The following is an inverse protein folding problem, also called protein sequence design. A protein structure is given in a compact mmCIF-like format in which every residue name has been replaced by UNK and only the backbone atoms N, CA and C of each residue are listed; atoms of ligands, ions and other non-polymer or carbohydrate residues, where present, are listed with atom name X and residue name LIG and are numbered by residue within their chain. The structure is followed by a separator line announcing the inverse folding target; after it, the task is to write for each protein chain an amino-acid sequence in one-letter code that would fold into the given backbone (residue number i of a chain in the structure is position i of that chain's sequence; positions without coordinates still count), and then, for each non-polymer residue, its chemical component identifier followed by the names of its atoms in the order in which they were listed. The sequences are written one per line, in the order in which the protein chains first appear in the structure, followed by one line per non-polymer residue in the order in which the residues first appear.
data_IF_525567122027
#
_entry.id   IF_525567122027
#
_cell.length_a   1.000
_cell.length_b   1.000
_cell.length_c   1.000
_cell.angle_alpha   90.00
_cell.angle_beta   90.00
_cell.angle_gamma   90.00
#
_symmetry.space_group_name_H-M   'P 1'
#
loop_
_entity.id
_entity.type
_entity.pdbx_description
1 polymer ?
#
# COMPACT_ATOMS: atom_id res chain seq x y z
N UNK A 1 -16.28 11.44 -4.77
CA UNK A 1 -16.61 10.34 -5.25
C UNK A 1 -17.73 8.99 -3.92
N UNK A 2 -18.23 8.26 -4.43
CA UNK A 2 -18.66 7.41 -3.77
C UNK A 2 -18.02 6.54 -3.03
N UNK A 3 -17.75 6.16 -2.19
CA UNK A 3 -16.70 5.00 -1.27
C UNK A 3 -17.25 3.59 -1.93
N UNK A 4 -17.74 3.66 -2.51
CA UNK A 4 -17.73 2.29 -3.88
C UNK A 4 -17.16 2.84 -4.81
N UNK A 5 -17.17 3.48 -5.86
CA UNK A 5 -16.30 4.08 -6.54
C UNK A 5 -14.77 3.99 -5.96
N UNK A 6 -14.00 4.43 -5.13
CA UNK A 6 -13.17 4.31 -4.11
C UNK A 6 -12.87 3.23 -4.25
N UNK A 7 -13.14 2.27 -3.30
CA UNK A 7 -12.80 0.70 -3.16
C UNK A 7 -12.98 -0.14 -4.77
N UNK A 8 -13.59 0.17 -5.43
CA UNK A 8 -13.32 -0.38 -6.91
C UNK A 8 -11.38 0.25 -7.41
N UNK A 9 -11.65 1.28 -7.57
CA UNK A 9 -10.65 2.56 -7.68
C UNK A 9 -8.76 1.69 -7.16
N UNK A 10 -9.07 1.22 -5.85
CA UNK A 10 -8.17 0.52 -4.92
C UNK A 10 -7.95 -0.72 -5.28
N UNK A 11 -8.64 -1.82 -5.21
CA UNK A 11 -9.04 -2.72 -6.47
C UNK A 11 -7.96 -3.36 -7.32
N UNK A 12 -8.23 -2.44 -8.31
CA UNK A 12 -7.57 -2.39 -9.64
C UNK A 12 -6.33 -1.90 -9.45
N UNK A 13 -5.89 -0.75 -8.76
CA UNK A 13 -4.57 -0.40 -8.21
C UNK A 13 -3.96 -1.19 -7.86
N UNK A 14 -4.38 -2.09 -6.57
CA UNK A 14 -3.38 -3.26 -6.03
C UNK A 14 -3.16 -4.81 -7.02
N UNK A 15 -4.05 -5.11 -7.86
CA UNK A 15 -4.13 -6.03 -8.95
C UNK A 15 -3.17 -5.46 -10.09
N UNK A 16 -3.43 -4.47 -10.48
CA UNK A 16 -2.53 -4.04 -11.44
C UNK A 16 -1.02 -3.71 -10.76
N UNK A 17 -0.83 -3.27 -9.42
CA UNK A 17 0.66 -3.84 -8.41
C UNK A 17 1.53 -5.11 -8.60
N UNK A 18 0.50 -5.64 -8.19
CA UNK A 18 0.84 -7.53 -8.09
C UNK A 18 1.28 -7.61 -9.55
N UNK A 19 0.31 -7.23 -10.78
CA UNK A 19 0.86 -7.65 -12.24
C UNK A 19 2.11 -6.68 -12.68
N UNK A 20 2.68 -5.90 -11.82
CA UNK A 20 3.68 -5.10 -11.92
C UNK A 20 3.23 -4.65 -13.45
N UNK A 21 1.68 -3.99 -13.51
CA UNK A 21 1.29 -3.11 -14.65
C UNK A 21 1.31 -1.45 -14.03
N UNK A 22 2.57 -1.07 -14.24
CA UNK A 22 2.94 0.40 -13.56
C UNK A 22 2.42 1.47 -14.02
N UNK A 23 1.51 1.42 -15.31
CA UNK A 23 0.98 2.60 -15.91
C UNK A 23 -0.44 2.39 -15.00
N UNK A 24 -0.97 1.27 -15.39
CA UNK A 24 -2.40 0.94 -14.30
C UNK A 24 -2.77 1.37 -13.17
N UNK A 25 -1.25 0.71 -12.37
CA UNK A 25 -0.98 1.07 -10.90
C UNK A 25 -1.16 2.42 -10.68
N UNK A 26 -0.38 3.64 -11.25
CA UNK A 26 -0.54 4.82 -11.09
C UNK A 26 -1.42 5.89 -11.86
N UNK A 27 -2.70 5.20 -12.05
CA UNK A 27 -3.63 5.99 -12.45
C UNK A 27 -4.61 6.39 -11.58
N UNK A 28 -4.19 5.61 -10.28
CA UNK A 28 -5.31 6.36 -8.95
C UNK A 28 -4.61 7.68 -8.71
N UNK A 29 -3.22 8.17 -8.78
CA UNK A 29 -2.77 9.07 -8.25
C UNK A 29 -2.89 10.41 -9.09
N UNK A 30 -3.31 11.73 -7.86
CA UNK A 30 -3.10 13.31 -9.00
C UNK A 30 -1.89 13.37 -9.22
N UNK A 31 -1.48 14.15 -10.62
CA UNK A 31 -0.12 14.42 -11.02
C UNK A 31 0.50 15.11 -9.66
N UNK A 32 0.30 15.74 -8.68
CA UNK A 32 0.97 16.38 -7.85
C UNK A 32 0.93 15.28 -6.37
N UNK A 33 0.40 14.11 -6.39
CA UNK A 33 0.32 13.45 -5.74
C UNK A 33 2.00 12.98 -4.74
N UNK A 34 1.57 13.31 -2.92
CA UNK A 34 2.98 12.90 -2.56
C UNK A 34 2.91 11.47 -1.69
N UNK A 35 4.05 10.89 -1.91
CA UNK A 35 4.19 9.70 -1.26
C UNK A 35 5.45 9.77 0.03
N UNK A 36 4.50 9.34 1.17
CA UNK A 36 5.76 9.72 2.26
C UNK A 36 6.35 8.15 2.61
N UNK A 37 7.27 7.88 3.13
CA UNK A 37 8.17 6.91 3.89
C UNK A 37 8.30 7.20 5.61
N UNK A 38 7.70 7.51 6.15
CA UNK A 38 8.19 7.88 7.85
C UNK A 38 9.45 6.91 8.50
N UNK A 39 9.33 5.77 7.98
CA UNK A 39 10.59 4.88 8.80
C UNK A 39 12.06 4.86 8.01
N UNK A 40 11.66 5.63 7.04
CA UNK A 40 13.01 6.15 6.02
C UNK A 40 12.81 7.69 6.04
N UNK A 41 12.28 8.35 6.44
CA UNK A 41 11.91 9.89 6.43
C UNK A 41 12.07 10.75 5.22
N UNK A 42 12.12 9.63 3.99
CA UNK A 42 11.98 9.54 2.67
C UNK A 42 10.44 10.70 2.21
N UNK A 43 10.54 11.54 1.16
CA UNK A 43 9.19 11.46 0.68
C UNK A 43 9.51 12.10 -0.79
N UNK A 44 8.38 11.38 -1.68
CA UNK A 44 8.76 11.29 -2.80
C UNK A 44 7.77 12.43 -3.80
N UNK A 45 7.33 13.51 -4.23
CA UNK A 45 6.51 14.54 -4.87
C UNK A 45 6.45 13.98 -6.47
N UNK A 46 4.82 13.90 -6.84
CA UNK A 46 4.39 14.04 -8.00
C UNK A 46 4.65 12.54 -8.77
N UNK A 47 3.50 12.10 -9.16
CA UNK A 47 3.25 10.47 -9.86
C UNK A 47 3.95 9.76 -10.96
N UNK A 48 4.58 10.85 -11.15
CA UNK A 48 5.77 10.37 -12.37
C UNK A 48 6.83 9.89 -11.40
N UNK A 49 7.56 10.38 -10.52
CA UNK A 49 8.41 10.20 -9.94
C UNK A 49 7.60 8.96 -8.81
N UNK A 50 6.54 8.92 -7.87
CA UNK A 50 6.12 7.99 -7.37
C UNK A 50 6.39 6.58 -8.29
N UNK A 51 6.02 6.36 -10.05
CA UNK A 51 5.95 5.43 -10.67
C UNK A 51 7.53 5.09 -10.44
N UNK A 52 8.35 5.92 -11.34
CA UNK A 52 9.91 5.96 -11.43
C UNK A 52 10.60 5.38 -10.31
N UNK A 53 10.17 5.48 -9.15
CA UNK A 53 10.60 5.26 -8.08
C UNK A 53 10.04 3.78 -7.46
N UNK A 54 9.20 3.13 -8.04
CA UNK A 54 8.58 1.88 -7.71
C UNK A 54 9.14 0.59 -8.75
N UNK A 55 9.71 1.33 -10.06
CA UNK A 55 10.45 0.42 -11.20
C UNK A 55 11.84 0.75 -11.18
N UNK A 56 12.57 1.74 -9.92
CA UNK A 56 13.62 1.40 -9.94
C UNK A 56 13.74 0.44 -8.99
N UNK A 57 13.25 -0.18 -8.12
CA UNK A 57 13.55 -1.46 -7.28
C UNK A 57 13.61 -2.81 -8.38
N UNK A 58 14.88 -2.89 -7.76
CA UNK A 58 15.32 -4.13 -8.48
C UNK A 58 14.46 -5.78 -8.49
N UNK A 59 14.34 -5.32 -7.35
CA UNK A 59 13.29 -7.09 -6.60
C UNK A 59 12.35 -7.50 -7.23
N UNK A 60 11.61 -8.82 -7.38
CA UNK A 60 10.89 -9.42 -7.82
C UNK A 60 9.66 -9.02 -6.91
N UNK A 61 8.07 -8.19 -7.09
CA UNK A 61 7.29 -7.55 -6.15
C UNK A 61 5.84 -8.86 -6.20
N UNK A 62 5.54 -9.53 -5.62
CA UNK A 62 3.66 -9.50 -5.13
C UNK A 62 3.26 -9.00 -4.17
N UNK A 63 1.87 -9.09 -4.52
CA UNK A 63 1.30 -7.82 -3.17
C UNK A 63 0.07 -8.91 -3.02
N UNK A 64 -0.42 -9.18 -1.48
CA UNK A 64 -1.32 -10.17 -1.08
C UNK A 64 -2.21 -9.09 -0.41
N UNK A 65 -3.30 -8.52 -0.89
CA UNK A 65 -4.11 -7.55 -0.43
C UNK A 65 -4.73 -8.79 0.88
N UNK A 66 -4.98 -8.02 2.15
CA UNK A 66 -5.09 -8.58 3.55
C UNK A 66 -7.03 -7.93 3.69
N UNK A 67 -6.91 -6.94 3.40
CA UNK A 67 -7.95 -5.86 3.69
C UNK A 67 -8.06 -4.49 3.64
N UNK A 68 -8.96 -3.93 3.05
CA UNK A 68 -9.22 -2.32 2.69
C UNK A 68 -10.35 -1.61 3.34
N UNK A 69 -10.36 -0.64 4.11
CA UNK A 69 -10.86 -0.11 5.25
C UNK A 69 -10.94 1.02 4.46
N UNK A 70 -12.46 2.19 4.80
CA UNK A 70 -11.97 3.62 4.30
C UNK A 70 -13.41 4.60 4.31
N UNK A 71 -13.40 5.23 4.46
CA UNK A 71 -14.61 6.18 4.12
C UNK A 71 -14.52 7.83 3.86
N UNK A 72 -15.34 8.06 3.03
CA UNK A 72 -15.40 9.30 2.67
C UNK A 72 -13.14 9.51 2.10
N UNK A 73 -13.12 10.33 1.96
CA UNK A 73 -11.67 10.83 1.27
C UNK A 73 -10.49 9.91 2.16
N UNK A 74 -10.60 9.12 3.39
CA UNK A 74 -10.04 8.47 3.98
C UNK A 74 -9.75 6.89 3.96
N UNK A 75 -8.49 5.98 3.41
CA UNK A 75 -8.33 5.03 2.99
C UNK A 75 -7.49 4.08 3.09
N UNK A 76 -7.88 2.96 3.71
CA UNK A 76 -6.17 2.22 4.95
C UNK A 76 -6.50 0.60 3.46
N UNK A 77 -4.98 0.33 2.99
CA UNK A 77 -4.58 -0.62 2.85
C UNK A 77 -4.08 -1.87 3.57
N UNK A 78 -4.34 -2.79 4.25
CA UNK A 78 -3.29 -3.84 4.95
C UNK A 78 -3.12 -4.84 3.47
N UNK A 79 -2.04 -4.94 3.32
CA UNK A 79 -1.51 -6.56 2.49
C UNK A 79 0.28 -7.23 2.48
N UNK A 80 0.23 -8.06 2.21
CA UNK A 80 1.80 -8.37 2.34
C UNK A 80 2.46 -7.84 0.92
N UNK A 81 3.19 -7.59 1.12
CA UNK A 81 4.35 -7.31 0.15
C UNK A 81 5.62 -8.14 0.01
N UNK A 82 5.97 -8.96 -0.92
CA UNK A 82 7.06 -9.67 -1.26
C UNK A 82 8.17 -9.37 -1.85
N UNK A 83 9.50 -9.19 -0.98
CA UNK A 83 10.75 -9.00 -2.16
C UNK A 83 11.26 -10.12 -2.80
N UNK A 84 11.47 -10.84 -3.32
CA UNK A 84 12.34 -12.01 -3.51
C UNK A 84 11.77 -13.02 -2.83
N UNK A 85 10.53 -13.07 -2.46
CA UNK A 85 10.09 -14.08 -1.49
C UNK A 85 9.62 -13.89 0.12
N UNK A 86 10.70 -12.60 0.55
CA UNK A 86 10.70 -12.04 2.42
C UNK A 86 9.29 -11.59 1.97
N UNK A 87 8.70 -11.63 3.17
CA UNK A 87 7.39 -10.60 3.14
C UNK A 87 7.90 -9.97 4.16
N UNK A 88 7.17 -8.05 3.85
CA UNK A 88 6.72 -7.09 4.61
C UNK A 88 5.19 -7.08 4.64
N UNK A 89 4.53 -7.02 6.01
CA UNK A 89 3.54 -6.53 6.05
C UNK A 89 3.46 -4.76 5.89
N UNK A 90 2.21 -4.76 5.06
CA UNK A 90 2.56 -3.20 5.02
C UNK A 90 1.11 -2.61 4.77
N UNK A 91 1.15 -1.53 5.35
CA UNK A 91 -0.23 -0.48 5.56
C UNK A 91 0.21 0.24 4.57
N UNK A 92 -0.86 0.63 3.61
CA UNK A 92 -1.18 1.89 2.82
C UNK A 92 -1.82 2.79 3.43
N UNK A 93 -1.64 4.03 3.60
CA UNK A 93 -3.00 4.98 4.11
C UNK A 93 -2.89 5.73 2.70
N UNK A 94 -4.21 6.15 2.33
CA UNK A 94 -4.47 6.85 1.17
C UNK A 94 -5.68 7.32 1.55
N UNK A 95 -5.16 9.00 0.78
CA UNK A 95 -6.10 9.93 1.10
C UNK A 95 -5.74 10.76 0.15
N UNK A 96 -7.57 10.84 -0.29
CA UNK A 96 -8.16 11.03 -2.06
C UNK A 96 -8.58 12.71 -2.05
N UNK A 97 -8.70 12.88 -3.52
CA UNK A 97 -8.99 14.50 -3.30
C UNK A 97 -9.45 14.51 -4.58
N UNK A 98 -10.72 15.00 -5.25
CA UNK A 98 -11.53 14.99 -5.95
C UNK A 98 -11.44 13.43 -6.84
N UNK A 99 -11.35 12.37 -6.04
CA UNK A 99 -11.47 11.52 -6.46
C UNK A 99 -9.83 10.74 -7.29
N UNK A 100 -8.96 11.04 -6.75
CA UNK A 100 -7.63 10.40 -7.09
C UNK A 100 -6.79 10.83 -5.65
N UNK A 101 -5.87 9.97 -5.29
CA UNK A 101 -5.19 9.70 -4.25
C UNK A 101 -4.12 11.32 -4.40
N UNK A 102 -4.55 12.10 -3.69
CA UNK A 102 -3.65 13.30 -3.37
C UNK A 102 -2.08 12.97 -2.33
N UNK A 103 -2.28 11.87 -1.32
CA UNK A 103 -1.03 11.70 -0.31
C UNK A 103 -1.43 10.00 -0.39
N UNK A 104 -0.48 9.86 -0.21
CA UNK A 104 0.19 8.41 0.37
C UNK A 104 0.99 8.47 1.35
N UNK A 105 0.65 7.21 2.81
CA UNK A 105 1.76 7.06 3.42
C UNK A 105 1.91 4.95 3.56
N UNK A 106 3.39 5.24 3.53
CA UNK A 106 3.42 4.05 3.68
C UNK A 106 4.21 3.43 4.71
N UNK A 107 3.96 2.37 5.66
CA UNK A 107 5.15 1.40 6.58
C UNK A 107 5.03 -0.20 6.38
N UNK A 108 6.35 -0.19 6.46
CA UNK A 108 6.76 -1.58 5.98
C UNK A 108 7.31 -1.89 7.03
N UNK A 109 6.29 -3.59 7.90
CA UNK A 109 6.76 -4.01 8.75
C UNK A 109 7.41 -5.28 9.02
N UNK A 110 8.37 -5.94 9.49
CA UNK A 110 9.04 -7.51 9.61
C UNK A 110 8.09 -7.89 10.54
N UNK A 111 7.47 -9.38 10.14
CA UNK A 111 6.89 -10.29 10.95
C UNK A 111 7.88 -9.98 12.42
N UNK A 112 7.08 -10.73 13.68
CA UNK A 112 7.80 -10.90 14.77
C UNK A 112 7.05 -12.15 15.34
N UNK A 113 7.88 -12.91 16.18
CA UNK A 113 7.82 -13.91 16.78
C UNK A 113 6.96 -13.90 18.18
N UNK A 114 5.78 -14.54 18.28
CA UNK A 114 4.82 -14.38 19.42
C UNK A 114 5.80 -14.81 20.54
N UNK A 115 5.75 -13.48 21.82
CA UNK A 115 6.59 -14.03 22.77
C UNK A 115 5.62 -14.94 23.59
N UNK A 116 6.61 -15.96 24.45
CA UNK A 116 5.72 -17.16 25.47
C UNK A 116 4.62 -16.30 27.01
N UNK A 117 5.15 -15.07 26.96
CA UNK A 117 4.66 -14.27 27.95
C UNK A 117 2.89 -14.01 27.48
N UNK A 118 2.37 -14.75 26.06
CA UNK A 118 0.91 -14.42 25.64
C UNK A 118 0.40 -15.06 25.27
N UNK A 119 0.71 -16.25 25.30
CA UNK A 119 0.75 -17.89 24.95
C UNK A 119 -1.01 -18.26 25.36
N UNK A 120 -1.14 -18.10 26.64
CA UNK A 120 -2.04 -18.88 27.05
C UNK A 120 -3.16 -17.88 26.72
N UNK A 121 -3.32 -17.04 26.17
CA UNK A 121 -4.81 -15.61 25.60
C UNK A 121 -4.58 -15.55 23.90
N UNK A 122 -3.43 -15.99 23.53
CA UNK A 122 -3.43 -15.55 22.51
C UNK A 122 -4.28 -17.00 21.11
N UNK A 123 -5.10 -16.32 20.25
CA UNK A 123 -5.43 -17.42 19.40
C UNK A 123 -3.96 -17.52 17.90
N UNK A 124 -3.88 -18.33 17.67
CA UNK A 124 -3.27 -18.31 16.08
C UNK A 124 -4.24 -18.24 14.82
N UNK A 125 -3.97 -16.91 14.04
CA UNK A 125 -4.96 -16.61 12.65
C UNK A 125 -3.63 -17.05 11.60
N UNK A 126 -3.24 -18.06 11.81
CA UNK A 126 -2.52 -18.96 10.37
C UNK A 126 -3.57 -19.24 9.67
#
# INVERSE_FOLDING_TARGET
MEDGDIRTALDHHWAASDAGDFETEHQIYREDAVLDYPQSGERIRGRRNIQSSRAAQPNRKRFTVRRIVGKDDLWVTEYVLTYDGQPSYTVSIMEFLDGKVARETQYFSDPFEPGPSRAQWAERIL
#
